data_IF_382149645096
#
_entry.id   IF_382149645096
#
_cell.length_a   1.000
_cell.length_b   1.000
_cell.length_c   1.000
_cell.angle_alpha   90.00
_cell.angle_beta   90.00
_cell.angle_gamma   90.00
#
_symmetry.space_group_name_H-M   'P 1'
#
loop_
_entity.id
_entity.type
_entity.pdbx_description
1 polymer ?
#
# COMPACT_ATOMS: atom_id res chain seq x y z
N UNK A 1 29.62 6.35 -20.34
CA UNK A 1 28.77 7.03 -20.81
C UNK A 1 28.04 6.57 -19.52
N UNK A 2 27.19 7.68 -19.31
CA UNK A 2 26.08 7.28 -17.98
C UNK A 2 24.77 6.90 -18.83
N UNK A 3 24.37 5.42 -18.26
CA UNK A 3 22.99 5.06 -18.96
C UNK A 3 21.92 6.00 -18.64
N UNK A 4 21.57 6.32 -20.15
CA UNK A 4 20.55 7.05 -20.10
C UNK A 4 19.23 6.89 -18.65
N UNK A 5 18.72 7.26 -18.22
CA UNK A 5 17.66 6.80 -16.90
C UNK A 5 16.19 6.10 -17.63
N UNK A 6 16.32 6.51 -18.83
CA UNK A 6 14.87 6.08 -19.37
C UNK A 6 15.36 4.63 -20.31
N UNK A 7 16.32 4.45 -20.97
CA UNK A 7 17.00 3.07 -21.43
C UNK A 7 17.12 2.04 -19.89
N UNK A 8 16.88 2.42 -19.01
CA UNK A 8 17.20 1.42 -17.59
C UNK A 8 16.14 1.42 -17.35
N UNK A 9 15.12 2.01 -17.55
CA UNK A 9 13.52 1.99 -17.49
C UNK A 9 12.87 0.59 -18.27
N UNK A 10 13.79 1.22 -20.06
CA UNK A 10 13.19 -0.10 -20.91
C UNK A 10 13.73 -1.37 -20.51
N UNK A 11 15.09 -1.69 -20.00
CA UNK A 11 15.93 -2.96 -20.15
C UNK A 11 14.94 -3.52 -19.32
N UNK A 12 14.19 -2.67 -17.89
CA UNK A 12 13.88 -3.56 -16.71
C UNK A 12 12.33 -3.75 -17.56
N UNK A 13 11.35 -3.19 -18.25
CA UNK A 13 10.40 -3.65 -18.52
C UNK A 13 10.46 -4.68 -19.67
N UNK A 14 11.90 -4.74 -20.33
CA UNK A 14 11.88 -5.98 -21.24
C UNK A 14 12.37 -7.54 -20.71
N UNK A 15 13.00 -7.25 -19.50
CA UNK A 15 13.57 -8.11 -18.44
C UNK A 15 12.48 -8.83 -17.74
N UNK A 16 11.68 -7.89 -17.09
CA UNK A 16 10.28 -8.63 -16.31
C UNK A 16 9.33 -9.85 -17.14
N UNK A 17 9.61 -10.36 -18.45
CA UNK A 17 9.07 -11.44 -18.45
C UNK A 17 9.74 -12.87 -17.96
N UNK A 18 10.91 -12.31 -17.56
CA UNK A 18 11.57 -13.27 -16.78
C UNK A 18 11.91 -13.48 -15.52
N UNK A 19 10.74 -12.68 -14.98
CA UNK A 19 11.04 -12.69 -13.73
C UNK A 19 11.22 -11.84 -12.30
N UNK A 20 10.93 -11.72 -11.65
CA UNK A 20 11.83 -10.73 -10.27
C UNK A 20 13.03 -10.75 -9.85
N UNK A 21 13.17 -11.89 -10.34
CA UNK A 21 14.97 -12.58 -10.09
C UNK A 21 15.69 -12.06 -10.99
N UNK A 22 15.37 -11.81 -12.15
CA UNK A 22 15.99 -11.39 -13.74
C UNK A 22 16.39 -9.61 -13.06
N UNK A 23 15.36 -8.97 -13.03
CA UNK A 23 14.88 -7.49 -12.20
C UNK A 23 16.19 -7.30 -11.66
N UNK A 24 16.01 -8.33 -10.06
CA UNK A 24 16.99 -7.79 -9.03
C UNK A 24 18.58 -8.22 -9.70
N UNK A 25 18.71 -9.32 -10.04
CA UNK A 25 20.12 -9.09 -10.98
C UNK A 25 20.47 -8.14 -11.80
N UNK A 26 19.84 -7.47 -12.71
CA UNK A 26 19.51 -6.26 -13.60
C UNK A 26 20.39 -5.29 -12.66
N UNK A 27 19.59 -4.78 -11.49
CA UNK A 27 19.55 -4.04 -10.29
C UNK A 27 21.00 -4.19 -9.78
N UNK A 28 21.19 -5.34 -9.43
CA UNK A 28 22.74 -5.34 -8.85
C UNK A 28 23.24 -5.60 -9.45
N UNK A 29 24.17 -5.48 -10.36
CA UNK A 29 25.05 -5.49 -11.64
C UNK A 29 25.19 -4.03 -12.34
N UNK A 30 23.98 -3.29 -12.06
CA UNK A 30 23.91 -1.79 -12.38
C UNK A 30 24.62 -0.82 -11.17
N UNK A 31 24.31 -1.42 -10.15
CA UNK A 31 24.66 -1.15 -8.70
C UNK A 31 26.05 -1.34 -8.23
N UNK A 32 26.35 -2.76 -8.45
CA UNK A 32 27.53 -3.17 -7.48
C UNK A 32 28.64 -2.92 -8.64
N UNK A 33 28.80 -2.21 -9.83
CA UNK A 33 29.83 -1.60 -10.85
C UNK A 33 30.38 0.06 -10.56
N UNK A 34 29.05 0.75 -9.66
CA UNK A 34 29.38 2.57 -9.29
C UNK A 34 29.65 1.77 -7.85
N UNK A 35 30.37 0.70 -7.33
CA UNK A 35 30.50 1.30 -5.88
C UNK A 35 29.59 0.63 -4.68
N UNK A 36 28.78 0.16 -4.69
CA UNK A 36 27.63 -0.72 -4.09
C UNK A 36 27.65 -1.85 -3.27
N UNK A 37 27.55 -1.81 -1.90
CA UNK A 37 28.04 -3.27 -1.82
C UNK A 37 26.54 -4.45 -2.03
N UNK A 38 26.44 -5.74 -2.54
CA UNK A 38 25.07 -6.03 -2.99
C UNK A 38 25.35 -6.71 -1.24
N UNK A 39 23.68 -7.51 -1.13
CA UNK A 39 23.22 -8.34 -0.69
C UNK A 39 22.16 -9.23 -0.41
N UNK A 40 21.56 -10.37 -0.94
CA UNK A 40 20.34 -10.79 -0.93
C UNK A 40 19.74 -11.29 0.32
N UNK A 41 18.66 -10.85 0.71
CA UNK A 41 18.28 -11.81 1.78
C UNK A 41 16.51 -12.66 1.13
N UNK A 42 16.99 -13.78 1.52
CA UNK A 42 15.95 -15.15 1.51
C UNK A 42 14.91 -14.92 2.32
N UNK A 43 14.05 -14.94 2.68
CA UNK A 43 12.78 -15.17 3.58
C UNK A 43 11.43 -15.61 3.03
N UNK A 44 10.79 -16.36 3.90
CA UNK A 44 9.35 -16.72 3.61
C UNK A 44 8.27 -15.54 4.31
N UNK A 45 7.31 -15.10 3.45
CA UNK A 45 6.38 -14.42 3.64
C UNK A 45 5.73 -14.74 4.97
N UNK A 46 5.30 -15.76 5.23
CA UNK A 46 4.43 -16.23 6.41
C UNK A 46 5.25 -15.97 7.45
N UNK A 47 6.36 -16.36 7.77
CA UNK A 47 7.79 -15.55 8.85
C UNK A 47 7.69 -14.56 9.10
N UNK A 48 7.39 -13.57 8.41
CA UNK A 48 7.64 -12.28 8.48
C UNK A 48 6.33 -11.78 9.60
N UNK A 49 7.61 -11.05 10.85
CA UNK A 49 6.29 -10.74 11.79
C UNK A 49 5.94 -9.32 11.05
N UNK A 50 4.74 -8.36 11.14
CA UNK A 50 4.15 -7.37 10.72
C UNK A 50 3.61 -6.98 12.30
N UNK A 51 3.68 -5.33 12.26
CA UNK A 51 3.11 -4.66 13.17
C UNK A 51 1.19 -4.18 12.66
N UNK A 52 0.40 -4.01 13.10
CA UNK A 52 -0.96 -3.56 12.70
C UNK A 52 -0.94 -4.01 10.91
N UNK A 53 -1.17 -5.14 11.29
CA UNK A 53 -1.49 -6.36 9.69
C UNK A 53 -1.82 -7.45 10.36
N UNK A 54 -2.80 -7.86 9.60
CA UNK A 54 -3.25 -9.50 9.64
C UNK A 54 -4.14 -9.41 8.12
N UNK A 55 -4.11 -10.75 7.85
CA UNK A 55 -4.95 -11.19 6.80
C UNK A 55 -5.67 -12.81 7.66
N UNK A 56 -7.15 -13.36 7.29
CA UNK A 56 -7.26 -14.21 7.71
C UNK A 56 -7.36 -15.52 6.60
N UNK A 57 -7.51 -15.08 5.79
CA UNK A 57 -6.75 -15.96 4.43
C UNK A 57 -5.51 -16.43 4.83
N UNK A 58 -5.18 -18.19 4.26
CA UNK A 58 -4.12 -17.94 4.24
C UNK A 58 -3.22 -17.87 2.73
N UNK A 59 -3.43 -16.59 2.16
CA UNK A 59 -2.65 -16.53 1.26
C UNK A 59 -1.36 -16.37 1.40
N UNK A 60 -0.78 -17.06 2.30
CA UNK A 60 0.45 -17.12 2.83
C UNK A 60 1.57 -17.69 1.60
N UNK A 61 1.73 -16.63 1.05
CA UNK A 61 2.81 -17.20 0.12
C UNK A 61 3.98 -18.48 0.77
N UNK A 62 3.90 -19.27 0.82
CA UNK A 62 4.76 -20.28 1.38
C UNK A 62 6.33 -20.52 0.24
N UNK A 63 5.78 -19.84 -0.87
CA UNK A 63 7.39 -20.22 -1.55
C UNK A 63 8.27 -18.48 -0.84
N UNK A 64 9.66 -19.34 -0.73
CA UNK A 64 10.63 -18.58 -0.47
C UNK A 64 10.56 -17.49 -1.39
N UNK A 65 10.58 -15.65 -0.66
CA UNK A 65 10.97 -14.85 -1.58
C UNK A 65 12.42 -14.42 -1.51
N UNK A 66 12.75 -13.21 -2.31
CA UNK A 66 13.97 -12.76 -1.88
C UNK A 66 14.36 -10.78 -2.32
N UNK A 67 15.03 -10.35 -1.22
CA UNK A 67 14.91 -8.83 -1.69
C UNK A 67 16.32 -8.91 -1.85
N UNK A 68 16.63 -7.26 -2.64
CA UNK A 68 18.10 -7.51 -2.82
C UNK A 68 18.24 -5.85 -2.10
N UNK A 69 19.17 -6.16 -1.52
CA UNK A 69 19.98 -4.83 -0.46
C UNK A 69 21.18 -4.28 -1.24
N UNK A 70 21.11 -2.92 -1.78
CA UNK A 70 22.43 -2.15 -2.44
C UNK A 70 22.62 -1.54 -1.48
N UNK A 71 24.51 -1.25 -1.13
CA UNK A 71 24.52 -0.43 -0.01
C UNK A 71 25.85 0.35 -0.69
N UNK A 72 25.86 1.97 -0.43
CA UNK A 72 26.66 2.77 -0.55
C UNK A 72 27.09 3.37 0.61
N UNK A 73 28.30 2.96 1.01
CA UNK A 73 28.31 3.07 2.64
C UNK A 73 28.70 4.56 2.65
N UNK A 74 28.48 5.18 3.08
CA UNK A 74 28.74 6.68 3.56
C UNK A 74 29.31 7.13 5.09
N UNK A 75 29.29 7.94 5.23
CA UNK A 75 30.22 8.16 6.65
C UNK A 75 28.76 8.32 8.22
N UNK A 76 29.18 7.53 9.06
CA UNK A 76 28.49 6.75 10.05
C UNK A 76 28.10 8.08 10.62
N UNK A 77 28.75 9.56 10.95
CA UNK A 77 28.07 10.86 11.51
C UNK A 77 26.96 11.08 10.47
N UNK A 78 26.65 11.19 9.48
CA UNK A 78 26.02 11.47 8.69
C UNK A 78 24.79 10.75 8.59
N UNK A 79 23.31 11.41 8.24
CA UNK A 79 22.11 10.46 8.66
C UNK A 79 22.31 9.66 7.05
N UNK A 80 21.46 8.53 7.25
CA UNK A 80 21.24 7.29 6.16
C UNK A 80 19.85 8.07 5.19
N UNK A 81 19.96 6.98 4.27
CA UNK A 81 18.36 7.40 3.64
C UNK A 81 18.18 5.54 2.85
N UNK A 82 17.43 5.08 3.25
CA UNK A 82 16.76 4.10 2.71
C UNK A 82 15.83 4.55 1.27
N UNK A 83 16.12 4.22 0.72
CA UNK A 83 15.29 3.71 -1.30
C UNK A 83 14.37 2.56 -0.96
N UNK A 84 13.26 2.35 -1.67
CA UNK A 84 12.75 1.12 -1.77
C UNK A 84 11.68 1.13 -3.16
N UNK A 85 11.71 -0.08 -3.58
CA UNK A 85 10.87 0.09 -4.46
C UNK A 85 10.69 -1.55 -5.41
N UNK A 86 9.73 -1.54 -5.64
CA UNK A 86 9.34 -3.64 -5.79
C UNK A 86 9.58 -4.04 -7.26
N UNK A 87 10.55 -5.10 -7.61
CA UNK A 87 10.91 -5.92 -8.62
C UNK A 87 9.57 -6.52 -9.46
N UNK A 88 8.74 -6.79 -8.46
CA UNK A 88 7.68 -7.55 -8.79
C UNK A 88 6.72 -6.96 -9.64
N UNK A 89 5.55 -7.12 -10.50
CA UNK A 89 4.37 -7.00 -10.94
C UNK A 89 3.79 -7.59 -10.69
N UNK A 90 1.93 -7.30 -10.59
CA UNK A 90 0.94 -8.30 -10.82
C UNK A 90 1.02 -8.83 -11.90
N UNK A 91 0.48 -9.86 -12.10
CA UNK A 91 0.17 -11.24 -13.23
C UNK A 91 -0.42 -9.82 -14.56
N UNK A 92 0.34 -9.91 -16.00
CA UNK A 92 -0.61 -9.82 -17.08
C UNK A 92 -1.71 -9.70 -16.95
N UNK A 93 -2.35 -9.30 -17.56
CA UNK A 93 -3.74 -9.19 -18.07
C UNK A 93 -4.42 -9.25 -19.32
N UNK A 94 -5.02 -9.97 -19.95
CA UNK A 94 -5.95 -9.43 -21.27
C UNK A 94 -4.88 -8.97 -22.72
N UNK A 95 -3.99 -9.82 -22.76
CA UNK A 95 -2.78 -9.47 -23.41
C UNK A 95 -3.31 -8.76 -24.81
N UNK A 96 -4.07 -9.73 -24.89
CA UNK A 96 -4.74 -9.37 -26.70
C UNK A 96 -5.32 -7.56 -26.99
N UNK A 97 -5.43 -6.95 -25.39
CA UNK A 97 -6.41 -6.03 -25.71
C UNK A 97 -5.22 -4.44 -25.98
N UNK A 98 -4.12 -4.85 -25.07
CA UNK A 98 -3.00 -4.13 -25.46
C UNK A 98 -2.38 -3.08 -26.94
N UNK A 99 -2.61 -2.22 -26.83
CA UNK A 99 -2.21 -1.33 -28.02
C UNK A 99 -0.54 -1.88 -28.51
N UNK A 100 0.23 -2.53 -27.71
CA UNK A 100 1.47 -2.78 -28.16
C UNK A 100 1.89 -4.28 -26.82
N UNK A 101 2.82 -4.90 -27.48
CA UNK A 101 3.50 -6.17 -26.60
C UNK A 101 3.91 -5.41 -24.99
N UNK A 102 2.99 -5.85 -24.08
CA UNK A 102 3.50 -5.37 -22.76
C UNK A 102 4.98 -5.75 -22.56
N UNK A 103 6.02 -6.85 -22.89
CA UNK A 103 6.98 -7.12 -22.35
C UNK A 103 7.62 -6.30 -23.42
N UNK A 104 7.63 -5.48 -24.35
CA UNK A 104 8.40 -4.38 -25.20
C UNK A 104 8.36 -3.41 -24.96
N UNK A 105 8.82 -2.07 -24.18
CA UNK A 105 9.13 -0.69 -24.03
C UNK A 105 8.34 -0.23 -25.27
N UNK A 106 7.15 0.50 -25.41
CA UNK A 106 7.12 1.28 -26.49
C UNK A 106 6.82 2.89 -26.41
N UNK A 107 7.23 3.64 -26.82
CA UNK A 107 7.24 5.18 -26.70
C UNK A 107 6.10 5.48 -27.37
N UNK A 108 5.15 6.13 -27.13
CA UNK A 108 4.01 6.44 -27.65
C UNK A 108 3.74 7.91 -27.01
N UNK A 109 4.06 9.27 -27.74
CA UNK A 109 3.33 10.39 -27.51
C UNK A 109 4.08 11.01 -25.76
N UNK A 110 5.17 10.60 -26.02
CA UNK A 110 6.25 11.21 -24.79
C UNK A 110 5.40 10.32 -23.23
N UNK A 111 5.17 9.27 -23.60
CA UNK A 111 4.89 7.87 -22.31
C UNK A 111 5.81 7.01 -23.06
N UNK A 112 5.97 6.16 -22.01
CA UNK A 112 6.64 4.12 -22.48
C UNK A 112 5.40 3.45 -21.56
N UNK A 113 4.83 3.04 -22.56
CA UNK A 113 4.17 2.24 -22.20
C UNK A 113 4.99 0.29 -21.98
N UNK A 114 4.43 0.01 -21.08
CA UNK A 114 4.89 -1.70 -20.94
C UNK A 114 4.33 -2.23 -19.54
N UNK A 115 4.43 -3.55 -19.00
CA UNK A 115 3.94 -4.22 -17.79
C UNK A 115 4.93 -3.98 -16.81
N UNK A 116 3.96 -3.25 -15.69
CA UNK A 116 5.25 -3.36 -14.34
C UNK A 116 5.60 -1.84 -14.78
N UNK A 117 5.71 -1.07 -15.68
CA UNK A 117 6.02 0.14 -16.15
C UNK A 117 6.13 1.15 -14.62
N UNK A 118 4.60 1.14 -14.59
CA UNK A 118 4.61 2.33 -13.52
C UNK A 118 4.55 1.60 -11.98
N UNK A 119 4.28 0.27 -11.76
CA UNK A 119 4.01 -0.20 -11.04
C UNK A 119 5.00 -1.53 -10.66
N UNK A 120 6.35 -1.62 -10.46
CA UNK A 120 6.75 -0.59 -10.27
C UNK A 120 8.43 -0.56 -10.48
N UNK A 121 8.55 -0.65 -11.86
CA UNK A 121 9.93 -0.46 -12.66
C UNK A 121 10.25 0.87 -12.54
N UNK A 122 9.31 1.69 -12.74
CA UNK A 122 9.98 3.04 -12.92
C UNK A 122 10.38 3.74 -11.16
N UNK A 123 9.83 2.91 -10.58
CA UNK A 123 10.96 3.04 -8.96
C UNK A 123 12.42 2.21 -9.08
N UNK A 124 12.43 1.72 -9.64
CA UNK A 124 13.78 0.86 -9.53
C UNK A 124 14.27 1.09 -10.78
N UNK A 125 14.03 2.00 -11.33
CA UNK A 125 14.81 2.47 -12.61
C UNK A 125 15.51 4.03 -11.96
N UNK A 126 14.12 4.54 -11.12
CA UNK A 126 15.08 5.83 -10.94
C UNK A 126 15.54 5.88 -9.66
N UNK A 127 15.88 4.92 -8.54
CA UNK A 127 17.15 4.40 -7.48
C UNK A 127 18.19 4.33 -8.14
N UNK A 128 18.18 3.83 -8.98
CA UNK A 128 19.44 3.14 -9.82
C UNK A 128 20.09 4.18 -10.52
N UNK A 129 19.65 5.33 -11.23
CA UNK A 129 19.18 6.33 -12.26
C UNK A 129 20.26 7.48 -11.11
N UNK A 130 19.57 7.53 -9.96
CA UNK A 130 19.76 9.09 -8.72
C UNK A 130 21.09 8.26 -8.09
N UNK A 131 21.01 7.21 -7.64
CA UNK A 131 22.08 6.40 -6.99
C UNK A 131 22.98 6.94 -7.63
N UNK A 132 23.66 6.07 -8.87
CA UNK A 132 24.72 6.67 -9.85
C UNK A 132 25.08 7.82 -9.94
N UNK A 133 23.77 8.62 -10.07
CA UNK A 133 24.09 10.27 -10.25
C UNK A 133 24.71 10.92 -8.88
N UNK A 134 24.63 10.47 -8.16
CA UNK A 134 24.93 11.55 -6.55
C UNK A 134 26.17 10.52 -6.81
N UNK A 135 26.29 9.47 -6.83
CA UNK A 135 27.89 8.69 -6.32
C UNK A 135 28.86 9.06 -7.40
N UNK A 136 28.68 9.24 -8.75
CA UNK A 136 29.59 10.14 -9.54
C UNK A 136 29.76 11.09 -8.84
N UNK A 137 29.16 12.19 -8.73
CA UNK A 137 29.64 13.85 -8.36
C UNK A 137 30.04 13.81 -6.81
N UNK A 138 29.76 13.06 -6.01
CA UNK A 138 29.93 13.36 -4.41
C UNK A 138 30.71 12.23 -3.88
N UNK A 139 31.96 11.77 -3.97
CA UNK A 139 32.14 10.44 -3.18
C UNK A 139 32.37 10.66 -2.12
N UNK A 140 32.43 11.55 -1.11
CA UNK A 140 33.22 11.55 -0.15
C UNK A 140 32.49 12.43 1.38
N UNK A 141 31.35 13.03 1.30
CA UNK A 141 30.97 13.60 2.34
C UNK A 141 28.81 13.20 2.56
N UNK A 142 28.94 12.25 2.31
CA UNK A 142 27.71 11.71 2.55
C UNK A 142 27.12 10.44 3.51
N UNK A 143 26.14 10.36 4.58
CA UNK A 143 25.79 9.33 4.92
C UNK A 143 25.78 8.26 4.10
N UNK A 144 25.03 6.89 4.56
CA UNK A 144 24.84 5.78 3.52
C UNK A 144 23.60 5.82 3.05
N UNK A 145 23.65 5.61 1.49
CA UNK A 145 22.41 5.38 0.81
C UNK A 145 22.19 3.70 0.47
N UNK A 146 21.28 3.52 1.02
CA UNK A 146 20.71 2.32 0.83
C UNK A 146 19.50 2.04 -0.46
N UNK A 147 19.80 1.42 -1.30
CA UNK A 147 18.34 0.93 -2.01
C UNK A 147 18.08 -0.35 -1.50
N UNK A 148 16.49 -0.92 -1.24
CA UNK A 148 15.83 -2.04 -1.25
C UNK A 148 14.93 -1.93 -2.44
N UNK A 149 15.24 -3.38 -3.47
CA UNK A 149 14.61 -3.92 -4.08
C UNK A 149 13.62 -4.98 -3.51
N UNK A 150 12.51 -4.45 -3.46
CA UNK A 150 11.76 -5.09 -2.02
C UNK A 150 10.80 -5.83 -2.91
N UNK A 151 10.23 -7.06 -3.08
CA UNK A 151 8.71 -7.88 -3.15
C UNK A 151 8.01 -7.26 -2.58
N UNK A 152 6.68 -6.98 -2.95
CA UNK A 152 5.24 -6.07 -2.73
C UNK A 152 4.33 -7.00 -3.27
N UNK A 153 3.68 -7.76 -4.21
CA UNK A 153 3.19 -8.35 -4.74
C UNK A 153 2.77 -9.46 -3.90
N UNK A 154 1.43 -10.11 -3.72
CA UNK A 154 0.92 -11.34 -3.06
C UNK A 154 0.99 -11.08 -1.89
N UNK A 155 1.43 -10.29 -1.00
CA UNK A 155 1.65 -10.05 0.73
C UNK A 155 3.04 -10.57 0.41
N UNK A 156 3.87 -10.31 0.12
CA UNK A 156 5.48 -10.50 -0.36
C UNK A 156 5.97 -10.33 0.92
N UNK A 157 5.90 -9.02 1.61
CA UNK A 157 6.47 -8.28 2.43
C UNK A 157 7.43 -8.11 2.90
N UNK A 158 8.62 -7.69 1.58
CA UNK A 158 9.74 -7.31 1.11
C UNK A 158 10.47 -6.75 2.29
N UNK A 159 9.42 -5.19 1.97
CA UNK A 159 10.39 -4.28 3.07
C UNK A 159 10.47 -4.41 4.52
N UNK A 160 9.30 -5.15 4.93
CA UNK A 160 8.78 -5.84 6.34
C UNK A 160 10.04 -6.64 6.86
N UNK A 161 10.30 -7.53 5.83
CA UNK A 161 11.15 -8.91 6.17
C UNK A 161 12.92 -7.76 6.46
N UNK A 162 12.96 -7.09 5.66
CA UNK A 162 14.57 -6.53 5.98
C UNK A 162 14.33 -5.58 7.07
N UNK A 163 13.37 -4.68 7.26
CA UNK A 163 13.23 -4.36 8.92
C UNK A 163 13.65 -5.06 10.23
N UNK A 164 12.87 -6.23 10.24
CA UNK A 164 13.28 -6.88 10.82
C UNK A 164 14.12 -7.52 10.90
N UNK A 165 14.68 -8.03 9.73
CA UNK A 165 16.20 -8.49 9.77
C UNK A 165 17.27 -7.22 10.28
N UNK A 166 17.02 -6.07 10.31
CA UNK A 166 17.77 -5.10 11.10
C UNK A 166 17.83 -4.00 10.06
N UNK A 167 17.44 -3.84 8.92
CA UNK A 167 17.38 -3.03 8.01
C UNK A 167 17.10 -1.82 8.86
N UNK A 168 17.83 -0.85 8.86
CA UNK A 168 17.50 0.57 9.84
C UNK A 168 18.51 1.63 8.86
N UNK A 169 17.76 2.82 8.67
CA UNK A 169 18.27 4.20 8.22
C UNK A 169 17.53 5.54 8.83
N UNK A 170 17.79 6.46 8.76
CA UNK A 170 17.31 8.22 9.29
C UNK A 170 16.14 8.41 8.75
N UNK A 171 15.92 8.04 7.38
CA UNK A 171 14.44 8.29 6.98
C UNK A 171 14.26 7.06 5.68
N UNK A 172 13.73 7.21 4.76
CA UNK A 172 13.04 6.38 3.82
C UNK A 172 12.36 6.68 2.70
N UNK A 173 12.68 6.67 1.64
CA UNK A 173 11.81 7.10 0.34
C UNK A 173 11.13 6.00 -0.41
N UNK A 174 9.79 5.42 -0.37
CA UNK A 174 9.34 4.89 -1.53
C UNK A 174 8.92 5.14 -2.98
N UNK A 175 9.50 4.74 -3.54
CA UNK A 175 9.39 4.90 -4.82
C UNK A 175 8.26 4.07 -5.78
N UNK A 176 7.19 5.03 -5.63
CA UNK A 176 5.86 4.05 -6.54
C UNK A 176 5.19 5.33 -6.92
N UNK A 177 4.08 4.89 -8.06
CA UNK A 177 3.56 6.02 -9.24
C UNK A 177 3.03 6.84 -8.22
N UNK A 178 2.60 8.19 -8.96
CA UNK A 178 1.73 9.11 -8.55
C UNK A 178 0.54 8.63 -8.95
N UNK A 179 -0.51 8.62 -8.72
CA UNK A 179 -1.65 7.97 -8.81
C UNK A 179 -2.92 8.89 -8.77
N UNK A 180 -2.64 10.44 -8.72
CA UNK A 180 -3.67 11.50 -8.01
C UNK A 180 -3.66 11.91 -9.84
N UNK A 181 -3.06 11.97 -11.00
CA UNK A 181 -3.08 12.00 -11.97
C UNK A 181 -2.24 13.42 -12.65
N UNK A 182 -1.53 14.40 -11.17
CA UNK A 182 -0.59 15.33 -10.66
C UNK A 182 0.58 15.28 -10.67
N UNK A 183 0.93 13.81 -11.07
CA UNK A 183 2.44 13.16 -11.14
C UNK A 183 3.38 13.35 -9.49
N UNK A 184 4.75 14.26 -10.28
CA UNK A 184 5.67 14.11 -9.12
C UNK A 184 6.00 15.16 -8.41
N UNK A 185 4.56 15.95 -8.43
CA UNK A 185 4.05 16.80 -7.61
C UNK A 185 3.11 16.30 -6.03
N UNK A 186 2.66 15.07 -6.34
CA UNK A 186 2.05 14.42 -5.43
C UNK A 186 3.27 13.62 -4.15
N UNK A 187 3.27 13.86 -2.68
CA UNK A 187 3.70 13.64 -2.08
C UNK A 187 3.08 12.28 -1.27
N UNK A 188 3.20 11.49 -1.09
CA UNK A 188 2.79 10.28 -0.02
C UNK A 188 3.46 10.54 1.16
N UNK A 189 2.61 10.68 2.26
CA UNK A 189 3.03 11.02 3.52
C UNK A 189 1.73 10.92 4.65
N UNK A 190 0.58 10.52 3.78
CA UNK A 190 -0.31 9.89 4.62
C UNK A 190 -0.72 8.57 4.13
N UNK A 191 -1.00 7.91 5.06
CA UNK A 191 -1.50 6.10 4.20
C UNK A 191 -3.02 5.94 5.62
N UNK A 192 -4.21 5.44 5.01
CA UNK A 192 -5.33 5.27 5.71
C UNK A 192 -5.05 3.73 6.50
N UNK A 193 -5.56 3.35 7.53
CA UNK A 193 -5.56 2.67 7.99
C UNK A 193 -6.93 1.68 6.72
N UNK A 194 -6.98 0.42 7.21
CA UNK A 194 -8.42 -0.17 6.92
C UNK A 194 -8.36 -1.73 7.13
N UNK A 195 -10.05 -2.10 7.44
CA UNK A 195 -10.10 -3.32 7.97
C UNK A 195 -11.47 -3.96 6.94
N UNK A 196 -11.45 -5.51 6.82
CA UNK A 196 -12.41 -5.91 5.64
C UNK A 196 -13.11 -7.28 6.59
N UNK A 197 -14.26 -7.54 6.29
CA UNK A 197 -14.84 -8.13 7.71
C UNK A 197 -16.23 -9.04 6.97
N UNK A 198 -16.80 -10.22 7.38
CA UNK A 198 -18.05 -10.62 6.58
C UNK A 198 -18.36 -10.83 8.35
N UNK A 199 -19.79 -10.89 8.27
CA UNK A 199 -21.10 -11.19 9.24
C UNK A 199 -21.96 -11.59 8.76
N UNK A 200 -21.78 -12.86 9.32
CA UNK A 200 -22.77 -14.28 9.09
C UNK A 200 -23.76 -14.25 10.25
N UNK A 201 -25.24 -13.67 9.94
CA UNK A 201 -26.47 -13.83 10.61
C UNK A 201 -27.18 -14.72 10.48
N UNK A 202 -27.70 -16.20 11.50
CA UNK A 202 -28.47 -16.72 11.30
C UNK A 202 -29.88 -16.71 11.50
N UNK A 203 -30.65 -17.02 10.92
CA UNK A 203 -32.38 -17.76 11.10
C UNK A 203 -32.46 -18.80 11.51
N UNK A 204 -34.15 -18.93 11.09
CA UNK A 204 -34.53 -19.97 11.85
C UNK A 204 -35.52 -20.35 10.83
N UNK A 205 -35.54 -21.03 10.07
CA UNK A 205 -36.51 -21.82 9.02
C UNK A 205 -37.81 -22.15 9.54
N UNK A 206 -39.26 -22.28 9.58
CA UNK A 206 -40.22 -22.66 10.47
C UNK A 206 -40.44 -24.17 10.55
N UNK A 207 -41.31 -24.45 11.62
CA UNK A 207 -41.16 -25.50 12.39
C UNK A 207 -42.50 -26.43 11.91
N UNK A 208 -42.64 -26.60 10.66
CA UNK A 208 -43.43 -26.77 9.52
C UNK A 208 -43.05 -28.33 8.73
N UNK A 209 -44.41 -28.80 7.88
CA UNK A 209 -44.42 -29.62 7.24
C UNK A 209 -43.75 -29.80 5.50
N UNK A 210 -43.69 -27.98 5.79
CA UNK A 210 -42.98 -27.47 4.50
C UNK A 210 -41.95 -26.80 5.08
N UNK A 211 -40.97 -26.54 5.56
CA UNK A 211 -40.33 -26.01 6.02
C UNK A 211 -39.83 -24.80 5.18
N UNK A 212 -39.82 -23.20 5.53
CA UNK A 212 -39.12 -22.51 4.57
C UNK A 212 -40.04 -22.37 3.55
N UNK A 213 -41.30 -22.35 3.62
CA UNK A 213 -42.55 -21.35 2.53
C UNK A 213 -43.08 -20.49 3.01
N UNK A 214 -43.35 -19.22 2.53
CA UNK A 214 -43.90 -18.11 2.88
C UNK A 214 -44.85 -18.28 3.34
N UNK A 215 -46.10 -18.77 3.66
CA UNK A 215 -47.08 -18.95 4.32
C UNK A 215 -47.10 -19.08 5.76
N UNK A 216 -45.71 -19.92 6.13
CA UNK A 216 -45.23 -19.69 7.63
C UNK A 216 -44.15 -19.19 8.08
N UNK A 217 -44.07 -17.58 7.35
CA UNK A 217 -43.03 -17.14 7.60
C UNK A 217 -42.85 -16.30 9.27
N UNK A 218 -44.40 -15.80 9.98
CA UNK A 218 -44.55 -15.96 10.98
C UNK A 218 -44.16 -16.90 12.31
N UNK A 219 -43.73 -17.95 11.75
CA UNK A 219 -43.36 -18.97 12.28
C UNK A 219 -41.78 -18.87 12.13
N UNK A 220 -40.81 -18.05 11.75
CA UNK A 220 -39.55 -18.30 11.23
C UNK A 220 -38.88 -16.98 11.97
N UNK A 221 -37.75 -17.01 11.50
CA UNK A 221 -36.53 -15.86 11.76
C UNK A 221 -36.08 -15.44 10.59
N UNK A 222 -36.50 -14.60 10.03
CA UNK A 222 -35.81 -14.42 8.51
C UNK A 222 -34.35 -13.77 8.64
N UNK A 223 -33.24 -14.44 8.30
CA UNK A 223 -31.85 -13.80 8.35
C UNK A 223 -31.80 -12.96 7.54
N UNK A 224 -32.35 -11.63 6.44
CA UNK A 224 -32.56 -11.31 5.82
C UNK A 224 -33.12 -10.12 6.67
N UNK A 225 -33.98 -9.85 7.44
CA UNK A 225 -34.88 -8.84 7.78
C UNK A 225 -33.39 -8.69 9.18
N UNK A 226 -32.87 -9.77 9.85
CA UNK A 226 -32.06 -9.60 10.62
C UNK A 226 -30.92 -8.62 10.12
N UNK A 227 -30.33 -9.15 8.80
CA UNK A 227 -29.02 -8.13 8.39
C UNK A 227 -29.17 -6.99 8.42
N UNK A 228 -30.56 -6.38 7.83
CA UNK A 228 -30.64 -5.12 7.54
C UNK A 228 -31.06 -4.62 9.05
N UNK A 229 -31.11 -5.25 10.30
CA UNK A 229 -30.95 -4.72 11.62
C UNK A 229 -29.50 -4.47 11.65
N UNK A 230 -28.70 -4.85 11.39
CA UNK A 230 -26.79 -5.20 11.37
C UNK A 230 -26.50 -3.73 10.56
N UNK A 231 -27.04 -4.06 9.16
CA UNK A 231 -26.67 -2.83 8.27
C UNK A 231 -27.16 -1.54 9.03
N UNK A 232 -28.33 -1.33 9.54
CA UNK A 232 -28.79 -0.32 9.88
C UNK A 232 -27.53 0.43 10.77
N UNK A 233 -27.40 -0.57 11.95
CA UNK A 233 -26.45 -0.11 12.90
C UNK A 233 -25.33 0.36 12.81
N UNK A 234 -24.67 -0.67 11.57
CA UNK A 234 -23.21 -0.02 11.15
C UNK A 234 -23.06 1.34 10.20
N UNK A 235 -24.42 1.50 9.53
CA UNK A 235 -24.85 3.00 8.81
C UNK A 235 -24.76 3.91 10.04
N UNK A 236 -25.29 3.61 10.96
CA UNK A 236 -25.51 5.03 12.24
C UNK A 236 -24.46 5.25 12.46
N UNK A 237 -23.20 3.79 13.08
CA UNK A 237 -21.93 3.84 13.33
C UNK A 237 -20.84 4.70 12.65
N UNK A 238 -21.19 4.67 11.06
CA UNK A 238 -20.46 5.38 10.51
C UNK A 238 -20.66 7.06 10.59
N UNK A 239 -21.84 7.28 10.62
CA UNK A 239 -22.31 8.40 10.57
C UNK A 239 -22.22 9.33 12.14
N UNK A 240 -21.57 8.03 13.49
CA UNK A 240 -21.34 8.97 14.43
C UNK A 240 -19.73 9.09 14.80
N UNK A 241 -19.00 8.19 13.62
CA UNK A 241 -17.62 8.23 13.30
C UNK A 241 -17.08 9.25 12.78
N UNK A 242 -17.94 9.55 11.69
CA UNK A 242 -17.98 10.82 10.54
C UNK A 242 -18.08 12.19 11.43
N UNK A 243 -18.92 12.16 13.03
CA UNK A 243 -19.04 13.33 13.18
C UNK A 243 -17.38 13.61 14.58
N UNK A 244 -17.09 12.56 15.38
CA UNK A 244 -16.28 12.44 15.91
C UNK A 244 -15.06 12.57 15.75
N UNK A 245 -14.25 11.85 14.29
CA UNK A 245 -13.34 11.23 13.41
C UNK A 245 -12.49 12.77 12.75
N UNK A 246 -11.91 13.29 13.37
CA UNK A 246 -11.45 14.28 11.67
C UNK A 246 -10.09 14.28 12.05
N UNK A 247 -9.32 13.93 10.82
CA UNK A 247 -8.03 14.15 10.33
C UNK A 247 -7.83 14.98 9.36
N UNK A 248 -7.09 16.42 9.54
CA UNK A 248 -7.29 17.53 9.01
C UNK A 248 -7.41 17.42 7.42
N UNK A 249 -6.10 16.74 7.24
CA UNK A 249 -5.71 16.00 5.78
C UNK A 249 -6.46 15.68 4.85
N UNK A 250 -7.28 14.57 5.78
CA UNK A 250 -7.64 13.45 5.13
C UNK A 250 -9.25 14.35 4.78
N UNK A 251 -9.98 14.89 6.01
CA UNK A 251 -11.29 15.49 5.74
C UNK A 251 -11.26 16.52 4.73
N UNK A 252 -9.99 17.68 4.65
CA UNK A 252 -9.80 18.90 3.44
C UNK A 252 -9.95 18.09 2.04
N UNK A 253 -9.28 16.98 1.76
CA UNK A 253 -8.96 16.44 0.80
C UNK A 253 -10.13 15.50 0.18
N UNK A 254 -10.71 14.85 1.25
CA UNK A 254 -11.46 13.00 0.79
C UNK A 254 -12.97 13.84 1.43
N UNK A 255 -13.54 14.64 2.02
CA UNK A 255 -14.65 15.08 2.80
C UNK A 255 -15.40 14.17 4.45
N UNK A 256 -14.16 13.68 4.25
CA UNK A 256 -14.33 12.76 5.40
C UNK A 256 -13.26 12.15 6.05
N UNK A 257 -12.68 11.70 7.21
CA UNK A 257 -12.02 11.27 8.05
C UNK A 257 -11.96 10.04 7.76
N UNK A 258 -12.89 8.84 7.50
CA UNK A 258 -13.60 7.78 8.00
C UNK A 258 -14.43 7.50 7.41
N UNK A 259 -14.47 6.30 6.61
CA UNK A 259 -15.88 5.39 6.24
C UNK A 259 -16.12 3.96 6.38
N UNK A 260 -17.36 3.51 6.55
CA UNK A 260 -17.09 2.75 7.02
C UNK A 260 -19.12 2.29 5.87
N UNK A 261 -18.82 1.01 4.91
CA UNK A 261 -19.62 0.60 4.55
C UNK A 261 -19.89 -0.75 4.13
N UNK A 262 -21.07 -1.72 4.01
CA UNK A 262 -21.73 -2.69 3.11
C UNK A 262 -21.48 -2.91 1.86
N UNK A 263 -20.10 -3.54 1.33
CA UNK A 263 -20.63 -3.63 0.21
C UNK A 263 -21.00 -5.12 -0.35
N UNK A 264 -21.34 -6.05 0.02
CA UNK A 264 -22.07 -7.11 -0.26
C UNK A 264 -22.95 -7.96 0.65
N UNK A 265 -23.95 -8.04 0.23
CA UNK A 265 -25.31 -9.43 0.74
C UNK A 265 -25.38 -10.14 -0.07
N UNK A 266 -25.15 -11.94 0.69
CA UNK A 266 -25.39 -12.88 0.14
C UNK A 266 -26.42 -13.45 1.33
N UNK A 267 -27.50 -14.40 0.28
CA UNK A 267 -28.38 -15.16 0.80
C UNK A 267 -28.73 -16.66 0.38
N UNK A 268 -28.57 -17.80 0.64
CA UNK A 268 -27.70 -18.82 -0.20
C UNK A 268 -28.80 -19.64 -0.78
N UNK A 269 -30.38 -19.38 -1.30
CA UNK A 269 -30.88 -19.86 -1.98
C UNK A 269 -31.50 -19.56 -3.10
N UNK A 270 -30.95 -19.82 -4.28
CA UNK A 270 -31.08 -19.37 -5.55
C UNK A 270 -32.17 -20.11 -6.07
N UNK A 271 -33.23 -19.16 -6.66
CA UNK A 271 -34.58 -19.78 -7.25
C UNK A 271 -35.60 -20.02 -6.56
N UNK A 272 -35.59 -20.13 -5.10
CA UNK A 272 -36.57 -20.38 -4.24
C UNK A 272 -36.81 -19.56 -3.72
N UNK A 273 -37.99 -18.63 -4.33
CA UNK A 273 -38.46 -16.80 -3.54
C UNK A 273 -39.27 -17.35 -2.49
N UNK A 274 -39.79 -18.42 -2.55
CA UNK A 274 -40.90 -18.74 -1.65
C UNK A 274 -40.51 -19.28 -0.20
N UNK A 275 -38.97 -19.11 0.15
CA UNK A 275 -38.41 -20.15 1.07
C UNK A 275 -38.03 -18.91 1.63
N UNK A 276 -37.63 -19.49 3.39
CA UNK A 276 -36.86 -19.09 4.12
C UNK A 276 -35.48 -19.29 3.87
N UNK A 277 -34.02 -18.64 4.09
CA UNK A 277 -32.73 -19.18 3.93
C UNK A 277 -33.05 -19.48 5.68
N UNK A 278 -31.75 -20.01 5.98
CA UNK A 278 -31.17 -20.68 6.93
C UNK A 278 -30.03 -18.99 7.31
N UNK A 279 -29.49 -18.46 6.28
CA UNK A 279 -27.85 -17.54 6.55
C UNK A 279 -28.34 -16.48 6.06
N UNK A 280 -28.13 -15.32 6.30
CA UNK A 280 -27.76 -14.53 5.19
C UNK A 280 -26.12 -13.56 5.77
N UNK A 281 -25.18 -13.58 4.54
CA UNK A 281 -24.32 -12.93 4.70
C UNK A 281 -23.97 -11.65 4.48
N UNK A 282 -23.32 -10.43 5.10
CA UNK A 282 -22.82 -9.15 4.62
C UNK A 282 -21.42 -9.34 4.74
N UNK A 283 -21.17 -8.18 4.11
CA UNK A 283 -19.71 -8.17 3.78
C UNK A 283 -19.08 -6.94 3.69
N UNK A 284 -17.98 -6.42 4.64
CA UNK A 284 -18.11 -4.65 4.05
C UNK A 284 -16.54 -4.08 4.95
N UNK A 285 -16.35 -2.86 4.63
CA UNK A 285 -14.65 -2.46 4.77
C UNK A 285 -14.87 -1.24 5.53
N UNK A 286 -14.26 -0.57 6.47
CA UNK A 286 -13.44 0.34 7.43
C UNK A 286 -12.44 0.96 6.72
N UNK A 287 -12.77 2.21 6.31
CA UNK A 287 -10.92 2.79 6.20
C UNK A 287 -11.14 4.15 7.41
N UNK A 288 -10.05 4.07 8.14
CA UNK A 288 -9.87 5.10 9.46
C UNK A 288 -8.55 5.65 9.17
N UNK A 289 -8.51 6.79 9.90
CA UNK A 289 -7.18 7.62 9.74
C UNK A 289 -5.89 6.80 10.87
N UNK A 290 -4.28 7.70 10.29
CA UNK A 290 -3.17 6.55 10.98
C UNK A 290 -3.27 6.58 12.38
N UNK A 291 -3.98 7.77 13.04
CA UNK A 291 -3.64 7.50 14.59
C UNK A 291 -4.88 6.49 15.44
N UNK A 292 -5.55 6.20 14.48
CA UNK A 292 -6.58 4.68 15.18
C UNK A 292 -5.95 4.06 15.06
N UNK A 293 -5.81 2.72 15.74
CA UNK A 293 -5.46 1.67 15.86
C UNK A 293 -6.38 0.12 15.63
N UNK A 294 -5.76 -0.62 15.07
CA UNK A 294 -6.98 -2.17 14.28
C UNK A 294 -7.87 -2.26 15.35
N UNK A 295 -7.22 -2.44 16.52
CA UNK A 295 -8.40 -2.83 17.93
C UNK A 295 -9.31 -1.60 18.89
N UNK A 296 -8.92 -0.08 18.53
CA UNK A 296 -10.09 0.43 18.62
C UNK A 296 -10.84 0.48 17.69
N UNK A 297 -10.38 0.03 16.39
CA UNK A 297 -11.33 0.81 15.17
C UNK A 297 -12.63 -1.23 15.16
N UNK A 298 -11.81 -2.49 15.09
CA UNK A 298 -12.54 -3.57 15.97
C UNK A 298 -13.73 -3.39 17.13
N UNK A 299 -13.11 -2.99 18.59
CA UNK A 299 -13.81 -2.73 19.36
C UNK A 299 -15.24 -1.77 19.18
N UNK A 300 -14.75 -1.28 18.01
CA UNK A 300 -16.29 0.04 18.22
C UNK A 300 -17.29 -0.49 17.13
N UNK A 301 -16.88 -1.43 16.04
CA UNK A 301 -17.67 -2.34 15.18
C UNK A 301 -18.79 -3.60 16.33
N UNK A 302 -17.49 -4.52 16.70
CA UNK A 302 -18.20 -4.93 17.48
C UNK A 302 -19.32 -4.71 18.80
N UNK A 303 -19.33 -3.65 19.34
CA UNK A 303 -19.84 -2.92 20.19
C UNK A 303 -21.10 -2.65 19.70
N UNK A 304 -21.00 -1.99 18.61
CA UNK A 304 -22.53 -1.26 17.67
C UNK A 304 -23.49 -2.50 17.34
N UNK A 305 -22.36 -3.42 16.87
CA UNK A 305 -23.24 -5.13 16.63
C UNK A 305 -23.86 -5.78 17.50
N UNK A 306 -22.91 -5.46 18.62
CA UNK A 306 -23.56 -6.38 20.41
C UNK A 306 -25.02 -5.56 20.99
N UNK A 307 -24.30 -4.23 20.90
CA UNK A 307 -25.39 -3.49 21.40
C UNK A 307 -26.79 -3.34 20.46
N UNK A 308 -26.66 -3.69 18.95
CA UNK A 308 -28.26 -4.30 18.25
C UNK A 308 -28.89 -5.45 18.78
N UNK A 309 -27.91 -5.97 18.93
CA UNK A 309 -28.09 -7.51 19.04
C UNK A 309 -29.36 -7.71 20.03
N UNK A 310 -28.81 -6.82 21.62
CA UNK A 310 -29.50 -7.20 22.60
C UNK A 310 -30.78 -6.42 22.48
N UNK A 311 -31.14 -5.69 21.74
CA UNK A 311 -32.39 -4.98 21.25
C UNK A 311 -33.28 -6.02 20.48
N UNK A 312 -32.78 -6.90 19.71
CA UNK A 312 -33.58 -8.44 19.02
C UNK A 312 -33.52 -9.36 19.88
N UNK A 313 -35.02 -9.81 20.17
CA UNK A 313 -35.18 -11.50 20.67
C UNK A 313 -34.41 -12.77 19.96
N UNK A 314 -34.19 -12.47 18.83
CA UNK A 314 -33.75 -13.52 18.01
C UNK A 314 -32.33 -13.34 18.34
N UNK A 315 -31.76 -12.62 17.62
CA UNK A 315 -30.60 -11.95 17.88
C UNK A 315 -29.81 -11.81 19.47
N UNK A 316 -30.23 -11.57 20.31
CA UNK A 316 -29.90 -11.68 21.73
C UNK A 316 -29.56 -12.90 22.07
N UNK A 317 -30.14 -14.32 21.50
CA UNK A 317 -29.44 -15.56 21.81
C UNK A 317 -28.94 -16.08 20.58
N UNK A 318 -28.53 -15.72 19.18
CA UNK A 318 -28.05 -16.08 18.09
C UNK A 318 -27.34 -14.87 17.72
N UNK A 319 -26.66 -14.54 18.16
CA UNK A 319 -25.72 -13.30 17.75
C UNK A 319 -24.94 -13.36 16.57
N UNK A 320 -25.22 -12.24 15.74
CA UNK A 320 -24.22 -12.45 14.14
C UNK A 320 -22.98 -12.81 14.70
N UNK A 321 -22.53 -13.88 13.89
CA UNK A 321 -20.64 -14.05 13.65
C UNK A 321 -20.21 -13.03 13.09
N UNK A 322 -19.19 -12.28 13.61
CA UNK A 322 -18.42 -11.64 12.47
C UNK A 322 -16.79 -11.81 12.67
N UNK A 323 -16.72 -12.06 11.38
CA UNK A 323 -15.03 -12.44 10.88
C UNK A 323 -14.62 -11.31 10.80
N UNK A 324 -13.49 -11.14 11.08
CA UNK A 324 -12.19 -10.20 10.36
C UNK A 324 -11.45 -10.74 9.69
N UNK A 325 -11.22 -10.37 7.66
CA UNK A 325 -10.99 -11.10 6.97
C UNK A 325 -9.40 -10.72 6.66
N UNK A 326 -9.41 -9.11 6.73
CA UNK A 326 -7.76 -8.46 6.46
C UNK A 326 -7.69 -7.24 7.54
N UNK A 327 -6.48 -6.39 7.90
CA UNK A 327 -6.49 -5.14 8.31
C UNK A 327 -5.18 -4.50 8.51
N UNK A 328 -5.20 -3.52 8.26
CA UNK A 328 -3.74 -2.99 8.28
C UNK A 328 -3.73 -1.28 8.55
N UNK A 329 -2.91 -1.11 9.72
CA UNK A 329 -3.34 0.49 10.39
C UNK A 329 -2.50 1.32 9.15
N UNK A 330 -2.86 2.82 9.92
CA UNK A 330 -2.16 3.43 8.26
C UNK A 330 -0.86 4.18 9.07
N UNK A 331 -0.23 5.14 8.35
CA UNK A 331 0.87 5.89 9.05
C UNK A 331 1.07 7.28 8.54
N UNK A 332 1.59 7.78 9.21
CA UNK A 332 1.89 8.97 8.44
C UNK A 332 3.33 10.01 8.94
N UNK A 333 3.73 11.26 8.06
CA UNK A 333 4.80 11.53 8.74
C UNK A 333 4.82 13.07 8.98
N UNK A 334 4.70 13.54 9.85
CA UNK A 334 4.94 15.06 10.56
C UNK A 334 5.26 16.05 8.67
N UNK A 335 4.42 16.92 8.47
CA UNK A 335 4.90 17.42 7.02
C UNK A 335 5.21 19.20 7.41
N UNK A 336 5.93 19.05 8.91
CA UNK A 336 6.87 19.86 9.55
C UNK A 336 8.49 19.48 10.08
N UNK A 337 8.60 18.10 9.52
CA UNK A 337 9.64 17.67 9.55
C UNK A 337 10.92 17.91 8.63
N UNK A 338 11.66 17.60 9.21
CA UNK A 338 13.22 18.34 8.30
C UNK A 338 13.03 16.85 6.99
N UNK A 339 12.66 15.72 7.09
CA UNK A 339 12.81 15.31 5.92
C UNK A 339 11.36 15.21 5.09
N UNK A 340 10.29 15.61 5.42
CA UNK A 340 8.99 16.27 4.51
C UNK A 340 9.68 17.49 3.58
N UNK A 341 10.42 18.71 4.59
CA UNK A 341 10.63 19.54 3.55
C UNK A 341 11.66 19.51 2.58
N UNK A 342 12.81 18.87 3.09
CA UNK A 342 13.26 18.35 2.36
C UNK A 342 12.87 18.18 0.82
N UNK A 343 12.30 16.49 0.93
CA UNK A 343 11.62 16.38 0.08
C UNK A 343 10.92 17.48 -0.98
N UNK A 344 9.59 18.32 -0.13
CA UNK A 344 8.56 19.05 -0.70
C UNK A 344 9.67 20.02 -1.44
N UNK A 345 10.85 20.36 -0.77
CA UNK A 345 11.66 21.90 -1.60
C UNK A 345 12.26 21.39 -2.88
N UNK A 346 12.98 19.98 -2.99
CA UNK A 346 13.38 19.27 -4.06
C UNK A 346 12.03 19.10 -5.26
N UNK A 347 10.98 18.33 -5.28
CA UNK A 347 10.04 18.69 -5.84
C UNK A 347 9.73 19.87 -6.33
N UNK A 348 9.22 21.01 -5.62
CA UNK A 348 9.15 22.23 -5.85
C UNK A 348 10.07 22.89 -6.73
N UNK A 349 11.33 22.52 -6.56
CA UNK A 349 12.57 23.32 -7.49
C UNK A 349 12.97 22.22 -8.54
N UNK A 350 12.52 20.84 -8.58
CA UNK A 350 12.51 20.16 -10.04
C UNK A 350 11.27 20.52 -10.90
N UNK A 351 10.46 20.21 -10.27
CA UNK A 351 9.14 20.75 -11.18
C UNK A 351 8.38 21.83 -11.30
N UNK A 352 9.16 23.25 -10.15
CA UNK A 352 8.39 24.51 -10.83
C UNK A 352 6.65 24.21 -10.21
N UNK A 353 6.42 22.97 -9.24
CA UNK A 353 5.12 23.08 -8.77
C UNK A 353 4.99 23.11 -6.95
N UNK A 354 3.84 23.49 -6.99
CA UNK A 354 3.69 23.59 -4.91
C UNK A 354 3.06 21.70 -4.84
N UNK A 355 3.81 21.70 -4.50
CA UNK A 355 4.06 19.90 -3.51
C UNK A 355 2.39 19.81 -2.72
N UNK A 356 1.96 19.07 -3.00
CA UNK A 356 0.68 18.33 -2.24
C UNK A 356 0.31 16.83 -1.56
N UNK A 357 0.27 17.00 -0.79
CA UNK A 357 0.13 15.67 0.04
C UNK A 357 -1.51 14.95 -0.24
N UNK A 358 -1.04 13.73 -1.20
CA UNK A 358 -2.05 12.91 -1.34
C UNK A 358 -2.75 12.08 0.07
N UNK A 359 -3.84 12.25 0.60
CA UNK A 359 -3.98 11.04 1.72
C UNK A 359 -5.11 10.27 1.67
N UNK A 360 -5.53 9.84 0.04
CA UNK A 360 -6.16 9.22 -0.38
C UNK A 360 -5.79 8.07 -0.44
N UNK A 361 -4.12 7.36 -0.21
CA UNK A 361 -3.94 6.05 -0.28
C UNK A 361 -4.01 5.14 1.08
N UNK A 362 -4.75 4.24 0.78
CA UNK A 362 -5.02 3.23 2.00
C UNK A 362 -3.46 2.29 1.01
N UNK A 363 -3.66 1.58 2.44
CA UNK A 363 -2.78 0.00 2.35
C UNK A 363 -1.22 0.90 1.61
N UNK A 364 -0.86 1.91 1.77
CA UNK A 364 0.72 2.17 0.70
C UNK A 364 1.68 1.39 1.76
N UNK A 365 2.94 1.16 1.14
CA UNK A 365 4.11 0.80 1.73
C UNK A 365 5.18 1.54 2.65
N UNK A 366 4.33 2.76 2.61
CA UNK A 366 5.04 4.08 3.23
C UNK A 366 4.97 3.67 4.81
N UNK A 367 3.50 2.60 5.04
CA UNK A 367 3.37 2.67 6.70
C UNK A 367 4.39 1.82 7.44
N UNK A 368 5.13 0.84 6.42
CA UNK A 368 5.92 -0.36 7.43
C UNK A 368 6.94 0.43 7.70
N UNK A 369 7.94 0.93 6.81
CA UNK A 369 9.42 1.78 7.86
C UNK A 369 8.29 2.35 8.98
N UNK A 370 7.53 2.85 9.00
CA UNK A 370 6.92 4.63 10.05
C UNK A 370 6.50 3.13 11.51
N UNK A 371 5.89 2.08 11.12
CA UNK A 371 5.01 1.51 12.17
C UNK A 371 6.26 0.01 12.38
N UNK A 372 6.80 -0.25 11.72
CA UNK A 372 7.85 -1.31 12.37
C UNK A 372 9.16 -0.64 12.42
N UNK A 373 9.75 0.40 12.39
CA UNK A 373 11.11 0.67 12.37
C UNK A 373 10.87 2.51 12.98
N UNK A 374 9.99 2.72 13.31
CA UNK A 374 9.71 4.08 13.38
C UNK A 374 10.85 5.28 12.50
N UNK A 375 10.80 4.80 11.22
CA UNK A 375 11.47 5.16 10.03
C UNK A 375 10.40 6.46 9.58
N UNK A 376 10.80 7.54 9.47
CA UNK A 376 9.64 8.46 8.73
C UNK A 376 9.98 7.97 7.34
N UNK A 377 9.62 7.74 6.76
CA UNK A 377 8.55 7.15 5.38
C UNK A 377 7.83 7.99 4.10
N UNK A 378 8.83 8.52 3.36
CA UNK A 378 7.40 9.56 2.29
C UNK A 378 7.43 8.64 1.25
N UNK A 379 6.29 8.69 0.53
CA UNK A 379 6.45 8.12 -1.03
C UNK A 379 6.59 9.25 -2.24
N UNK A 380 7.08 8.73 -3.25
CA UNK A 380 7.20 9.96 -4.56
C UNK A 380 7.15 9.07 -5.85
N UNK A 381 6.34 9.37 -6.74
CA UNK A 381 6.28 8.85 -8.23
C UNK A 381 6.07 9.61 -9.44
N UNK A 382 6.69 9.45 -10.55
CA UNK A 382 6.21 10.27 -11.53
C UNK A 382 4.64 9.56 -11.91
N UNK A 383 3.96 10.47 -12.63
CA UNK A 383 3.00 10.60 -13.36
C UNK A 383 2.46 8.89 -14.34
N UNK A 384 1.53 7.78 -13.84
CA UNK A 384 1.35 6.84 -14.15
C UNK A 384 0.46 6.38 -14.14
N UNK A 385 -0.44 6.36 -15.60
CA UNK A 385 -1.54 5.76 -15.61
C UNK A 385 -2.56 6.92 -15.04
N UNK A 386 -3.92 6.34 -15.24
CA UNK A 386 -5.12 7.39 -14.36
C UNK A 386 -5.26 6.26 -13.39
N UNK A 387 -5.75 6.94 -12.18
CA UNK A 387 -6.52 6.49 -10.95
C UNK A 387 -6.40 5.05 -11.29
N UNK A 388 -6.94 4.68 -11.95
CA UNK A 388 -7.55 2.92 -12.44
C UNK A 388 -6.52 1.84 -13.22
N UNK A 389 -5.44 2.28 -13.78
CA UNK A 389 -4.05 2.00 -14.52
C UNK A 389 -3.28 1.53 -14.37
N UNK A 390 -2.65 1.53 -12.99
CA UNK A 390 -1.76 0.85 -12.41
C UNK A 390 -2.25 -0.88 -12.40
N UNK A 391 -1.08 -1.53 -12.97
CA UNK A 391 -1.38 -2.91 -13.21
C UNK A 391 -2.71 -3.48 -14.07
N UNK A 392 -3.08 -2.47 -14.95
CA UNK A 392 -4.32 -2.74 -15.99
C UNK A 392 -3.80 -2.51 -17.35
N UNK A 393 -4.21 -3.01 -18.48
CA UNK A 393 -4.17 -2.73 -19.78
C UNK A 393 -3.82 -1.54 -20.17
N UNK A 394 -2.81 -1.59 -21.00
CA UNK A 394 -1.55 -0.12 -21.52
C UNK A 394 -0.94 0.65 -20.02
N UNK A 395 -0.71 -0.04 -18.96
CA UNK A 395 0.19 0.80 -17.75
C UNK A 395 1.07 1.75 -18.96
N UNK A 396 1.80 2.80 -18.23
CA UNK A 396 2.06 3.36 -18.90
C UNK A 396 2.85 4.85 -17.35
N UNK A 397 3.90 5.44 -18.14
CA UNK A 397 4.58 6.45 -17.08
C UNK A 397 5.05 7.51 -18.07
N UNK A 398 4.90 8.69 -17.86
CA UNK A 398 5.48 10.39 -18.27
C UNK A 398 6.86 10.51 -18.57
N UNK A 399 7.54 10.27 -19.46
CA UNK A 399 8.72 10.43 -19.77
C UNK A 399 9.38 11.54 -19.19
N UNK A 400 9.03 12.23 -19.09
CA UNK A 400 9.43 13.74 -18.77
C UNK A 400 9.40 13.69 -17.27
N UNK A 401 8.47 13.59 -16.71
CA UNK A 401 8.10 13.69 -15.23
C UNK A 401 8.65 12.17 -14.18
N UNK A 402 8.61 11.01 -15.03
CA UNK A 402 9.92 9.93 -14.94
C UNK A 402 11.60 10.44 -14.66
N UNK A 403 12.11 11.62 -15.77
CA UNK A 403 13.26 12.38 -15.67
C UNK A 403 13.20 12.80 -14.37
N UNK A 404 12.66 13.76 -14.40
CA UNK A 404 12.53 14.54 -13.15
C UNK A 404 12.15 13.95 -12.17
N UNK A 405 11.45 13.02 -11.94
CA UNK A 405 11.85 12.29 -10.77
C UNK A 405 13.20 12.08 -10.35
N UNK A 406 13.77 11.30 -11.57
CA UNK A 406 15.56 10.82 -10.79
C UNK A 406 16.05 11.97 -10.25
N UNK A 407 15.68 13.07 -11.43
CA UNK A 407 16.40 14.64 -10.62
C UNK A 407 15.67 14.79 -9.06
N UNK A 408 14.55 14.50 -9.13
CA UNK A 408 14.25 14.92 -7.66
C UNK A 408 15.03 14.09 -6.13
N UNK A 409 15.37 12.93 -7.05
CA UNK A 409 15.80 11.94 -5.93
C UNK A 409 16.90 11.98 -5.94
N UNK A 410 17.76 12.52 -6.74
CA UNK A 410 19.04 12.25 -6.72
C UNK A 410 19.65 13.63 -5.80
N UNK A 411 18.22 14.87 -6.12
CA UNK A 411 18.69 16.02 -4.93
C UNK A 411 17.97 15.67 -3.28
N UNK A 412 16.94 14.87 -3.11
CA UNK A 412 16.82 14.19 -1.91
C UNK A 412 18.06 14.23 -1.03
N UNK A 413 18.75 12.60 -2.05
CA UNK A 413 19.80 12.01 -1.46
C UNK A 413 20.73 13.03 -0.85
N UNK A 414 21.33 13.97 -1.90
CA UNK A 414 22.35 14.83 -1.60
C UNK A 414 21.71 15.77 -0.61
N UNK A 415 20.66 16.22 -0.46
CA UNK A 415 19.93 17.11 0.59
C UNK A 415 20.14 16.54 2.04
N UNK A 416 19.26 15.56 2.14
CA UNK A 416 19.20 14.31 2.90
C UNK A 416 20.46 13.93 3.92
N UNK A 417 21.09 13.14 2.70
CA UNK A 417 22.75 12.41 3.49
C UNK A 417 23.29 13.44 3.36
N UNK A 418 23.57 14.41 3.06
CA UNK A 418 24.59 15.35 3.16
C UNK A 418 24.53 16.05 4.56
N UNK A 419 23.85 16.17 5.31
CA UNK A 419 23.49 17.81 6.31
C UNK A 419 23.32 16.56 7.73
N UNK A 420 24.61 16.86 8.36
CA UNK A 420 24.70 16.00 10.21
C UNK A 420 23.37 16.44 10.98
N UNK A 421 22.60 17.62 10.54
CA UNK A 421 21.43 18.09 11.05
C UNK A 421 20.48 17.13 10.92
N UNK A 422 20.21 16.63 10.17
CA UNK A 422 19.29 15.85 9.75
C UNK A 422 19.08 14.24 10.23
N UNK A 423 20.14 13.71 11.21
CA UNK A 423 20.77 12.49 11.56
C UNK A 423 19.70 12.75 12.79
N UNK A 424 19.04 11.64 13.09
CA UNK A 424 18.04 10.64 14.11
C UNK A 424 18.93 10.82 15.43
N UNK A 425 18.65 11.76 16.14
CA UNK A 425 18.66 11.86 17.67
C UNK A 425 19.37 9.82 18.10
N UNK A 426 20.22 9.48 18.48
CA UNK A 426 20.35 8.01 18.50
C UNK A 426 19.02 7.60 19.96
N UNK A 427 18.19 6.75 18.84
CA UNK A 427 17.04 6.05 19.88
C UNK A 427 17.40 5.02 20.89
N UNK A 428 17.20 5.52 21.76
CA UNK A 428 17.65 4.05 23.04
C UNK A 428 17.17 2.78 22.05
N UNK A 429 18.46 2.12 22.12
CA UNK A 429 18.38 0.56 21.80
C UNK A 429 17.15 -0.13 22.58
N UNK A 430 16.06 -0.75 22.37
CA UNK A 430 15.39 -1.64 22.67
C UNK A 430 15.57 -3.18 22.58
#
# INVERSE_FOLDING_TARGET
MTDKPLQCLKDLVAIQKDGEAAVQEYIKNSLENHGCTMRYFDYLPSNVPVKGEFSSDNINDEKPRRALVAEAKGDPNLPSLLIFAHPDSELVREIEQWRSDPFVPTEIEGRLFGWGVADDLAGCACAIAAIKTVLHKNKTHLGSIIFASTPSKNFARGVSALLHAGLTADASLYLHPAESGRGLSEIKAIASGQLEFIITIHGKPPDTTEPGHTAFSHLAENPIEKAFLVANALAKLNEVRNQKIMHKAIHCEVGRSTNLHISRIVSNEENRLSRINKTCTLGGAISFPPKETLEETKNEIEQAIEKMAQNDPWLRVNPPELKWLSGVTGGEVDMSSPFYKIVSSSVKEVTSQEPFVNPMHTSSDIKNPIVEADIPCLGLGCLGGNLSQNNQTDEWVDISDFNRMVDVTAKVIERWCGNEQNKRPNGHSH
#
